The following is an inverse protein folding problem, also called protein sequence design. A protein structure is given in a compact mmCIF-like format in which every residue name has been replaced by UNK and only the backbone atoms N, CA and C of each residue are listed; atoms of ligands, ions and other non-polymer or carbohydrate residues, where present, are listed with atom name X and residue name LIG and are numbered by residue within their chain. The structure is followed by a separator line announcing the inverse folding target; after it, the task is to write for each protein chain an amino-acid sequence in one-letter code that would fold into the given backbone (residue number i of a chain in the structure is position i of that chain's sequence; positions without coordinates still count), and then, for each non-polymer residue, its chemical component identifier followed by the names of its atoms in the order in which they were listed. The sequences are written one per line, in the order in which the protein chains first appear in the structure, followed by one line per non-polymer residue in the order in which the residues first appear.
data_IF_014410817844
#
_entry.id   IF_014410817844
#
_cell.length_a   1.000
_cell.length_b   1.000
_cell.length_c   1.000
_cell.angle_alpha   90.00
_cell.angle_beta   90.00
_cell.angle_gamma   90.00
#
_symmetry.space_group_name_H-M   'P 1'
#
loop_
_entity.id
_entity.type
_entity.pdbx_description
1 polymer ?
#
# COMPACT_ATOMS: atom_id res chain seq x y z
N UNK A 1 -48.71 -56.09 -14.52
CA UNK A 1 -48.50 -57.65 -14.74
C UNK A 1 -47.00 -58.22 -14.79
N UNK A 2 -46.81 -59.23 -13.97
CA UNK A 2 -45.36 -59.89 -14.07
C UNK A 2 -45.09 -60.73 -15.26
N UNK A 3 -43.88 -61.50 -15.47
CA UNK A 3 -43.05 -62.18 -13.60
C UNK A 3 -41.90 -62.09 -14.06
N UNK A 4 -41.03 -61.91 -12.96
CA UNK A 4 -40.18 -63.21 -11.72
C UNK A 4 -39.45 -63.92 -12.38
N UNK A 5 -38.09 -63.90 -11.80
CA UNK A 5 -37.49 -65.27 -11.03
C UNK A 5 -36.51 -64.64 -10.31
N UNK A 6 -35.85 -64.16 -8.61
CA UNK A 6 -36.08 -65.52 -7.74
C UNK A 6 -34.59 -66.34 -7.82
N UNK A 7 -33.38 -66.18 -6.89
CA UNK A 7 -33.41 -65.90 -6.04
C UNK A 7 -32.24 -66.24 -4.72
N UNK A 8 -32.34 -66.19 -3.39
CA UNK A 8 -31.40 -66.71 -2.35
C UNK A 8 -29.65 -66.40 -2.08
N UNK A 9 -29.91 -65.36 -0.96
CA UNK A 9 -29.92 -65.59 0.46
C UNK A 9 -29.08 -66.24 1.31
N UNK A 10 -27.56 -65.73 1.68
CA UNK A 10 -27.28 -66.08 3.06
C UNK A 10 -26.24 -64.92 3.28
N UNK A 11 -26.62 -64.30 4.45
CA UNK A 11 -25.99 -64.57 6.32
C UNK A 11 -24.57 -65.16 6.08
N UNK A 12 -23.56 -64.24 6.59
CA UNK A 12 -23.56 -63.60 8.10
C UNK A 12 -22.56 -62.74 8.62
N UNK A 13 -22.78 -61.80 9.13
CA UNK A 13 -21.56 -61.46 10.41
C UNK A 13 -20.39 -61.31 10.39
N UNK A 14 -19.75 -60.35 10.64
CA UNK A 14 -19.41 -59.48 12.29
C UNK A 14 -17.75 -60.05 12.11
N UNK A 15 -16.79 -59.73 12.78
CA UNK A 15 -16.85 -58.80 13.57
C UNK A 15 -14.99 -57.62 13.24
N UNK A 16 -15.19 -56.31 13.40
CA UNK A 16 -14.00 -55.75 13.67
C UNK A 16 -13.08 -56.67 15.02
N UNK A 17 -12.17 -56.68 14.79
CA UNK A 17 -11.31 -55.00 15.76
C UNK A 17 -9.88 -54.83 15.34
N UNK A 18 -9.47 -53.26 15.57
CA UNK A 18 -8.67 -52.58 15.84
C UNK A 18 -7.33 -53.40 16.47
N UNK A 19 -6.49 -53.16 16.13
CA UNK A 19 -4.97 -52.70 16.94
C UNK A 19 -4.19 -52.03 16.70
N UNK A 20 -3.93 -50.95 17.91
CA UNK A 20 -2.79 -49.46 17.42
C UNK A 20 -1.52 -50.44 17.34
N UNK A 21 -0.55 -49.60 16.85
CA UNK A 21 1.09 -49.99 17.29
C UNK A 21 1.84 -48.13 16.67
N UNK A 22 1.85 -47.77 17.88
CA UNK A 22 3.00 -46.75 17.52
C UNK A 22 4.64 -47.26 18.23
N UNK A 23 5.37 -46.06 17.82
CA UNK A 23 6.41 -46.48 17.27
C UNK A 23 7.84 -46.92 17.97
N UNK A 24 9.47 -47.08 17.27
CA UNK A 24 10.21 -47.60 18.04
C UNK A 24 11.23 -46.45 17.17
N UNK A 25 11.99 -45.67 18.64
CA UNK A 25 13.58 -44.82 17.73
C UNK A 25 14.41 -45.67 18.07
N UNK A 26 15.75 -45.26 17.55
CA UNK A 26 17.02 -45.23 17.43
C UNK A 26 17.46 -45.81 16.19
N UNK A 27 19.03 -45.32 15.95
CA UNK A 27 20.04 -45.96 15.37
C UNK A 27 21.05 -44.88 14.38
N UNK A 28 21.67 -44.42 15.09
CA UNK A 28 23.15 -43.57 14.80
C UNK A 28 23.81 -44.72 13.12
N UNK A 29 24.13 -44.04 12.33
CA UNK A 29 25.65 -44.68 11.78
C UNK A 29 26.41 -43.73 10.72
N UNK A 30 27.77 -43.35 10.84
CA UNK A 30 28.57 -42.61 10.46
C UNK A 30 28.99 -43.40 9.46
N UNK A 31 29.37 -42.39 7.95
CA UNK A 31 30.51 -43.16 7.53
C UNK A 31 31.13 -41.83 7.05
N UNK A 32 32.39 -41.68 7.18
CA UNK A 32 33.88 -40.96 7.24
C UNK A 32 34.60 -40.76 5.64
N UNK A 33 35.20 -39.79 5.37
CA UNK A 33 36.24 -39.37 4.41
C UNK A 33 36.44 -40.64 2.86
N UNK A 34 36.25 -39.47 1.85
CA UNK A 34 37.53 -39.46 1.03
C UNK A 34 38.14 -38.25 0.58
N UNK A 35 39.35 -38.30 1.06
CA UNK A 35 40.09 -36.82 0.61
C UNK A 35 41.13 -37.01 -0.57
N UNK A 36 40.70 -35.76 -1.58
CA UNK A 36 41.83 -35.91 -2.89
C UNK A 36 42.35 -34.81 -3.16
N UNK A 37 42.58 -34.24 -2.37
CA UNK A 37 44.36 -33.06 -3.00
C UNK A 37 44.76 -33.70 -3.81
N UNK A 38 45.06 -31.91 -4.84
CA UNK A 38 46.09 -32.26 -5.48
C UNK A 38 46.36 -31.14 -5.68
N UNK A 39 47.09 -30.24 -5.34
CA UNK A 39 47.50 -28.86 -5.04
C UNK A 39 48.21 -28.11 -6.77
N UNK A 40 48.25 -26.95 -6.58
CA UNK A 40 49.47 -26.31 -7.55
C UNK A 40 49.72 -26.33 -9.08
N UNK A 41 49.86 -25.06 -9.82
CA UNK A 41 50.67 -24.22 -9.95
C UNK A 41 50.45 -23.00 -10.99
N UNK A 42 50.67 -22.13 -10.23
CA UNK A 42 51.40 -20.42 -11.20
C UNK A 42 50.76 -20.28 -12.74
N UNK A 43 50.74 -18.88 -12.59
CA UNK A 43 50.75 -18.00 -13.34
C UNK A 43 50.11 -16.89 -13.95
N UNK A 44 51.02 -15.34 -13.23
CA UNK A 44 50.67 -13.85 -13.38
C UNK A 44 50.34 -13.59 -15.41
N UNK A 45 49.38 -13.27 -15.68
CA UNK A 45 49.09 -11.71 -16.23
C UNK A 45 48.28 -11.33 -16.94
N UNK A 46 47.70 -10.15 -16.47
CA UNK A 46 47.42 -8.69 -17.15
C UNK A 46 46.57 -9.01 -18.69
N UNK A 47 45.19 -8.59 -18.91
CA UNK A 47 45.07 -7.31 -19.58
C UNK A 47 44.29 -7.91 -20.88
N UNK A 48 42.93 -8.02 -21.00
CA UNK A 48 42.67 -7.12 -22.19
C UNK A 48 40.94 -7.14 -21.84
N UNK A 49 40.42 -5.93 -21.88
CA UNK A 49 39.44 -5.33 -22.32
C UNK A 49 39.04 -5.74 -23.38
N UNK A 50 37.44 -6.78 -23.81
CA UNK A 50 36.71 -6.70 -25.04
C UNK A 50 35.69 -5.59 -24.87
N UNK A 51 35.47 -4.52 -25.79
CA UNK A 51 34.58 -3.64 -26.20
C UNK A 51 33.54 -4.20 -26.72
N UNK A 52 32.31 -4.09 -25.72
CA UNK A 52 30.73 -4.46 -26.33
C UNK A 52 30.50 -2.99 -27.33
N UNK A 53 29.95 -3.09 -28.66
CA UNK A 53 29.64 -2.13 -29.56
C UNK A 53 28.25 -1.41 -29.14
N UNK A 54 28.38 -0.42 -29.31
CA UNK A 54 27.09 0.70 -29.15
C UNK A 54 26.17 0.42 -29.99
N UNK A 55 25.00 0.21 -29.95
CA UNK A 55 23.81 0.27 -30.85
C UNK A 55 23.09 1.60 -30.44
N UNK A 56 22.72 1.80 -31.67
CA UNK A 56 22.48 3.59 -32.46
C UNK A 56 21.21 3.43 -31.86
N UNK A 57 20.86 4.97 -31.75
CA UNK A 57 20.02 5.54 -31.45
C UNK A 57 18.89 5.15 -33.40
N UNK A 58 17.07 4.92 -33.12
CA UNK A 58 16.65 4.56 -34.06
C UNK A 58 15.39 6.06 -33.84
N UNK A 59 15.23 6.80 -35.11
CA UNK A 59 14.47 7.70 -35.17
C UNK A 59 13.09 7.92 -34.68
N UNK A 60 12.42 9.02 -34.14
CA UNK A 60 10.93 8.86 -33.68
C UNK A 60 10.23 8.62 -35.35
N UNK A 61 8.69 8.22 -34.87
CA UNK A 61 7.66 8.32 -36.13
C UNK A 61 7.09 9.19 -36.01
N UNK A 62 6.92 10.16 -37.19
CA UNK A 62 6.97 11.33 -38.01
C UNK A 62 4.68 10.67 -37.57
N UNK A 63 3.62 11.74 -37.84
CA UNK A 63 2.59 11.93 -37.49
C UNK A 63 1.93 11.54 -39.00
N UNK A 64 0.94 10.39 -39.47
CA UNK A 64 -0.14 10.06 -40.43
C UNK A 64 -1.34 11.19 -39.97
N UNK A 65 -1.99 11.63 -41.03
CA UNK A 65 -3.36 12.73 -40.77
C UNK A 65 -4.34 11.98 -40.78
N UNK A 66 -5.58 12.42 -40.26
CA UNK A 66 -6.86 12.16 -40.13
C UNK A 66 -7.43 11.72 -40.83
N UNK A 67 -8.54 10.92 -40.98
CA UNK A 67 -9.99 10.39 -42.11
C UNK A 67 -10.72 11.21 -41.39
N UNK A 68 -11.63 11.93 -42.67
CA UNK A 68 -12.77 12.80 -41.88
C UNK A 68 -14.15 11.89 -41.43
N UNK A 69 -14.74 12.65 -40.53
CA UNK A 69 -16.38 12.40 -40.44
C UNK A 69 -16.85 12.36 -41.31
N UNK A 70 -18.22 11.32 -41.40
CA UNK A 70 -19.33 11.37 -42.16
C UNK A 70 -20.33 12.03 -41.18
N UNK A 71 -21.25 13.00 -41.89
CA UNK A 71 -22.20 13.39 -40.52
C UNK A 71 -23.70 12.46 -40.38
N UNK A 72 -23.77 12.54 -39.30
CA UNK A 72 -25.24 11.80 -38.74
C UNK A 72 -26.70 13.00 -38.99
N UNK A 73 -27.52 12.37 -40.07
CA UNK A 73 -29.01 12.66 -39.73
C UNK A 73 -29.60 12.13 -38.85
N UNK A 74 -30.95 12.61 -38.57
CA UNK A 74 -31.78 13.36 -37.14
C UNK A 74 -32.73 12.12 -36.86
N UNK A 75 -32.99 11.91 -35.72
CA UNK A 75 -33.75 11.27 -34.47
C UNK A 75 -35.13 10.60 -34.82
N UNK A 76 -35.69 9.81 -34.10
CA UNK A 76 -37.03 9.11 -34.27
C UNK A 76 -37.43 9.35 -32.58
N UNK A 77 -38.68 9.73 -32.42
CA UNK A 77 -39.10 9.90 -30.94
C UNK A 77 -39.40 8.69 -30.37
N UNK A 78 -39.80 8.68 -28.82
CA UNK A 78 -40.66 7.62 -28.22
C UNK A 78 -41.53 8.98 -27.19
N UNK A 79 -42.98 8.28 -27.28
CA UNK A 79 -44.26 9.18 -26.48
C UNK A 79 -43.82 8.83 -24.92
N UNK A 80 -44.72 9.62 -24.65
CA UNK A 80 -44.40 10.63 -23.24
C UNK A 80 -45.33 9.52 -22.05
N UNK A 81 -44.89 10.15 -20.66
CA UNK A 81 -45.44 9.71 -19.51
C UNK A 81 -46.64 10.39 -19.20
N UNK A 82 -47.19 9.12 -18.06
CA UNK A 82 -48.32 9.19 -17.46
C UNK A 82 -47.51 10.07 -15.56
N UNK A 83 -48.71 10.92 -15.50
CA UNK A 83 -48.86 11.88 -14.21
C UNK A 83 -49.48 11.52 -13.24
N UNK A 84 -49.09 11.73 -11.53
CA UNK A 84 -50.07 11.21 -10.73
C UNK A 84 -49.50 11.60 -9.09
N UNK A 85 -49.94 12.95 -8.72
CA UNK A 85 -49.87 13.09 -7.24
C UNK A 85 -51.04 14.17 -7.29
N UNK A 86 -51.63 14.81 -6.04
CA UNK A 86 -50.91 13.97 -4.20
C UNK A 86 -52.52 14.25 -4.17
N UNK A 87 -52.45 13.54 -2.37
CA UNK A 87 -53.19 14.08 -1.42
C UNK A 87 -52.58 14.14 -0.01
N UNK A 88 -52.91 15.06 0.64
CA UNK A 88 -51.85 15.64 1.71
C UNK A 88 -52.81 15.59 3.13
N UNK A 89 -52.51 14.89 4.46
CA UNK A 89 -52.76 15.36 5.25
C UNK A 89 -51.96 15.65 6.67
N UNK A 90 -52.94 16.58 7.49
CA UNK A 90 -51.86 17.29 8.46
C UNK A 90 -52.95 17.82 9.49
N UNK A 91 -52.06 17.35 10.87
CA UNK A 91 -52.42 17.73 11.86
C UNK A 91 -51.20 16.84 12.58
N UNK A 92 -50.81 17.77 14.65
CA UNK A 92 -51.46 18.98 14.99
C UNK A 92 -50.10 18.46 16.02
N UNK A 93 -49.34 19.32 16.71
CA UNK A 93 -48.87 19.51 17.56
C UNK A 93 -49.66 20.29 18.81
N UNK A 94 -48.49 19.70 20.22
CA UNK A 94 -48.83 20.76 21.16
C UNK A 94 -47.41 20.99 21.93
N UNK A 95 -46.93 21.92 22.56
CA UNK A 95 -45.49 23.01 22.89
C UNK A 95 -45.15 22.48 24.65
N UNK A 96 -43.78 22.66 24.87
CA UNK A 96 -43.78 22.75 25.80
C UNK A 96 -42.17 23.33 25.93
N UNK A 97 -41.73 24.51 26.31
CA UNK A 97 -40.48 25.38 26.53
C UNK A 97 -38.90 24.48 26.42
N UNK A 98 -37.79 25.34 25.97
CA UNK A 98 -37.14 26.48 26.78
C UNK A 98 -36.34 27.01 25.98
N UNK A 99 -36.29 28.49 25.84
CA UNK A 99 -35.39 29.22 24.60
C UNK A 99 -33.72 29.62 25.00
N UNK A 100 -33.32 29.99 24.24
CA UNK A 100 -31.66 29.98 23.76
C UNK A 100 -32.00 30.90 23.06
N UNK A 101 -31.15 32.02 23.10
CA UNK A 101 -30.61 32.95 21.90
C UNK A 101 -29.87 32.81 20.61
N UNK A 102 -29.99 33.06 19.46
CA UNK A 102 -29.45 32.62 18.23
C UNK A 102 -28.27 33.12 17.90
N UNK A 103 -26.62 32.70 18.12
CA UNK A 103 -26.38 33.20 16.97
C UNK A 103 -26.15 33.17 15.53
N UNK A 104 -25.96 34.28 14.92
CA UNK A 104 -25.90 34.55 13.67
C UNK A 104 -25.32 33.43 12.50
N UNK A 105 -26.35 32.31 12.06
CA UNK A 105 -25.75 31.71 10.99
C UNK A 105 -26.24 32.16 9.56
N UNK A 106 -25.33 32.64 8.66
CA UNK A 106 -25.63 33.43 7.27
C UNK A 106 -26.49 31.66 6.64
N UNK A 107 -27.28 31.65 6.53
CA UNK A 107 -27.83 30.89 5.32
C UNK A 107 -27.67 30.87 4.10
N UNK A 108 -26.64 30.23 4.01
CA UNK A 108 -26.50 30.26 2.37
C UNK A 108 -27.52 29.31 2.07
N UNK A 109 -28.18 29.25 0.98
CA UNK A 109 -29.26 28.35 0.53
C UNK A 109 -28.48 27.40 -0.38
N UNK A 110 -29.12 25.74 -0.03
CA UNK A 110 -28.45 24.78 -0.15
C UNK A 110 -28.46 24.60 -1.99
N UNK A 111 -26.94 25.06 -2.89
CA UNK A 111 -27.15 25.09 -3.84
C UNK A 111 -27.07 23.01 -3.48
N UNK A 112 -28.34 23.01 -4.55
CA UNK A 112 -28.68 21.23 -5.38
C UNK A 112 -27.46 20.85 -5.96
N UNK A 113 -26.93 19.65 -5.34
CA UNK A 113 -25.60 19.25 -6.03
C UNK A 113 -25.93 18.67 -7.46
N UNK A 114 -25.46 19.51 -8.23
CA UNK A 114 -25.34 18.68 -9.49
C UNK A 114 -24.93 17.23 -9.34
N UNK A 115 -25.97 16.31 -10.18
CA UNK A 115 -25.96 15.12 -10.26
C UNK A 115 -24.18 15.00 -11.38
N UNK A 116 -23.70 14.18 -11.10
CA UNK A 116 -22.20 14.10 -11.26
C UNK A 116 -22.59 13.16 -12.40
N UNK A 117 -22.35 13.66 -13.83
CA UNK A 117 -21.90 13.27 -14.78
C UNK A 117 -20.87 12.89 -15.66
N UNK A 118 -19.68 11.56 -15.38
CA UNK A 118 -18.68 11.25 -15.81
C UNK A 118 -18.30 11.72 -17.40
N UNK A 119 -16.89 12.04 -17.42
CA UNK A 119 -16.71 12.34 -19.22
C UNK A 119 -16.88 11.25 -20.11
N UNK A 120 -17.28 11.52 -21.19
CA UNK A 120 -17.97 10.43 -22.36
C UNK A 120 -16.75 9.75 -22.58
N UNK A 121 -15.81 9.95 -22.60
CA UNK A 121 -14.31 9.30 -22.81
C UNK A 121 -13.70 8.83 -21.76
N UNK A 122 -14.43 8.78 -20.41
CA UNK A 122 -13.51 8.28 -19.17
C UNK A 122 -13.76 6.97 -19.46
N UNK A 123 -12.60 5.81 -18.96
CA UNK A 123 -12.59 4.07 -19.31
C UNK A 123 -12.88 4.02 -17.87
N UNK A 124 -13.34 4.62 -16.58
CA UNK A 124 -13.78 3.98 -15.84
C UNK A 124 -15.37 4.28 -15.54
N UNK A 125 -15.81 3.79 -15.05
CA UNK A 125 -17.38 2.88 -14.75
C UNK A 125 -17.86 3.55 -13.29
N UNK A 126 -19.36 3.98 -13.66
CA UNK A 126 -19.81 4.82 -12.24
C UNK A 126 -20.86 4.37 -11.79
N UNK A 127 -20.99 3.39 -10.33
CA UNK A 127 -22.35 3.60 -10.18
C UNK A 127 -22.63 4.46 -8.91
N UNK A 128 -24.00 5.50 -9.31
CA UNK A 128 -24.18 6.30 -8.25
C UNK A 128 -25.78 6.00 -8.26
N UNK A 129 -26.61 5.65 -6.67
CA UNK A 129 -27.92 5.07 -6.39
C UNK A 129 -28.35 5.71 -4.79
N UNK A 130 -28.90 6.27 -5.08
CA UNK A 130 -29.55 7.18 -3.97
C UNK A 130 -29.98 6.16 -2.70
N UNK A 131 -28.81 6.11 -1.85
CA UNK A 131 -29.76 5.46 -0.69
C UNK A 131 -28.77 3.47 -0.99
N UNK A 132 -28.18 3.72 -2.37
CA UNK A 132 -27.26 2.54 -2.04
C UNK A 132 -26.01 2.90 -1.84
N UNK A 133 -24.99 3.92 -2.91
CA UNK A 133 -24.02 4.25 -2.29
C UNK A 133 -23.52 5.07 -3.69
N UNK A 134 -21.71 4.88 -3.39
CA UNK A 134 -21.45 4.44 -4.93
C UNK A 134 -20.37 4.36 -5.15
N UNK A 135 -19.92 4.14 -6.10
CA UNK A 135 -18.49 3.10 -7.09
C UNK A 135 -17.93 3.20 -8.06
N UNK A 136 -16.50 3.86 -8.09
CA UNK A 136 -15.61 3.58 -9.25
C UNK A 136 -15.37 2.32 -9.27
N UNK A 137 -15.58 1.42 -10.38
CA UNK A 137 -14.76 0.24 -11.01
C UNK A 137 -14.34 0.54 -12.32
N UNK A 138 -13.48 -0.46 -12.60
CA UNK A 138 -12.87 -0.82 -14.06
C UNK A 138 -12.66 -1.96 -14.22
N UNK A 139 -12.97 -2.81 -15.79
CA UNK A 139 -12.17 -4.02 -15.84
C UNK A 139 -11.42 -3.76 -16.79
N UNK A 140 -9.79 -4.25 -16.45
CA UNK A 140 -8.35 -4.31 -17.31
C UNK A 140 -8.42 -5.45 -17.90
N UNK A 141 -9.66 -6.30 -18.52
CA UNK A 141 -9.41 -7.62 -19.46
C UNK A 141 -9.60 -8.91 -18.11
N UNK A 142 -10.23 -8.92 -17.28
CA UNK A 142 -10.42 -9.78 -16.28
C UNK A 142 -11.40 -10.90 -16.84
N UNK A 143 -11.51 -12.33 -16.87
CA UNK A 143 -12.66 -13.55 -17.58
C UNK A 143 -13.18 -13.36 -15.73
N UNK A 144 -14.81 -13.93 -16.10
CA UNK A 144 -15.38 -14.78 -15.20
C UNK A 144 -14.77 -15.72 -14.61
N UNK A 145 -14.61 -15.67 -13.31
CA UNK A 145 -14.10 -16.51 -12.19
C UNK A 145 -14.98 -17.33 -11.21
N UNK A 146 -14.72 -18.70 -10.61
CA UNK A 146 -15.24 -19.01 -9.40
C UNK A 146 -13.83 -18.65 -8.20
N UNK A 147 -13.01 -18.59 -9.03
CA UNK A 147 -11.85 -18.80 -7.72
C UNK A 147 -10.91 -17.19 -7.89
N UNK A 148 -11.20 -16.57 -6.89
CA UNK A 148 -11.22 -15.50 -6.69
C UNK A 148 -9.86 -15.19 -5.61
N UNK A 149 -9.14 -13.95 -6.18
CA UNK A 149 -7.86 -13.87 -5.55
C UNK A 149 -8.00 -12.34 -5.27
N UNK A 150 -8.48 -11.47 -3.99
CA UNK A 150 -9.20 -10.40 -4.09
C UNK A 150 -8.01 -9.43 -2.73
N UNK A 151 -7.94 -8.32 -3.53
CA UNK A 151 -6.47 -7.56 -2.49
C UNK A 151 -6.75 -6.15 -2.06
N UNK A 152 -6.29 -5.42 -1.48
CA UNK A 152 -6.52 -4.10 -0.58
C UNK A 152 -5.63 -3.41 -2.15
N UNK A 153 -5.82 -1.88 -1.86
CA UNK A 153 -3.76 -2.01 -2.67
C UNK A 153 -3.59 -0.41 -1.79
N UNK A 154 -3.69 0.00 -1.21
CA UNK A 154 -2.97 0.75 -0.29
C UNK A 154 -2.61 0.40 1.06
N UNK A 155 -1.18 0.43 1.10
CA UNK A 155 -0.64 -0.58 2.17
C UNK A 155 -0.29 -2.12 2.04
N UNK A 156 -1.02 -2.80 0.57
CA UNK A 156 -1.08 -4.25 0.33
C UNK A 156 -0.38 -4.54 -0.94
N UNK A 157 -0.78 -3.75 -1.90
CA UNK A 157 -0.06 -4.00 -3.45
C UNK A 157 0.81 -3.09 -3.72
N UNK A 158 0.45 -1.65 -3.15
CA UNK A 158 1.12 -0.21 -3.24
C UNK A 158 1.91 0.23 -2.12
N UNK A 159 2.76 0.94 -1.92
CA UNK A 159 3.17 1.92 -0.69
C UNK A 159 3.63 3.61 -1.64
N UNK A 160 3.02 4.62 -0.70
CA UNK A 160 3.67 5.65 -1.16
C UNK A 160 4.89 6.26 -1.32
N UNK A 161 5.50 6.04 -2.42
CA UNK A 161 6.64 6.36 -3.02
C UNK A 161 7.78 7.27 -2.31
N UNK A 162 6.63 8.50 -1.60
CA UNK A 162 7.49 10.05 -1.17
C UNK A 162 7.33 9.65 0.31
N UNK A 163 7.09 8.29 0.73
CA UNK A 163 6.76 8.36 2.51
C UNK A 163 5.85 9.11 2.77
N UNK A 164 5.08 9.45 2.41
CA UNK A 164 4.28 10.58 3.24
C UNK A 164 2.89 9.72 3.48
N UNK A 165 1.67 9.81 4.76
CA UNK A 165 0.91 9.09 4.96
C UNK A 165 -0.01 8.59 3.66
N UNK A 166 -0.24 10.30 2.63
CA UNK A 166 -1.21 9.85 1.51
C UNK A 166 -0.65 10.34 0.16
N UNK A 167 -0.61 9.56 -1.09
CA UNK A 167 -0.21 9.28 -1.68
C UNK A 167 -0.30 11.43 -2.31
N UNK A 168 0.69 12.00 -2.90
CA UNK A 168 1.11 13.09 -3.58
C UNK A 168 0.53 13.19 -5.01
N UNK A 169 0.31 12.50 -5.50
CA UNK A 169 0.13 11.87 -7.33
C UNK A 169 -0.35 10.74 -7.44
N UNK A 170 -0.77 10.76 -9.13
CA UNK A 170 -0.87 9.12 -9.50
C UNK A 170 0.44 8.51 -9.76
N UNK A 171 1.31 9.22 -9.96
CA UNK A 171 2.95 8.16 -9.39
C UNK A 171 3.60 8.16 -8.40
N UNK A 172 3.05 8.86 -7.70
CA UNK A 172 3.25 8.54 -5.72
C UNK A 172 3.59 7.30 -5.42
N UNK A 173 3.60 6.36 -5.91
CA UNK A 173 3.59 4.77 -5.28
C UNK A 173 4.80 3.94 -6.28
N UNK A 174 4.96 2.71 -4.89
CA UNK A 174 5.84 1.91 -5.40
C UNK A 174 5.01 0.36 -5.33
N UNK A 175 5.32 -0.82 -5.96
CA UNK A 175 5.28 -1.60 -5.21
C UNK A 175 5.41 -1.93 -3.76
N UNK A 176 4.00 -3.22 -3.38
CA UNK A 176 4.87 -3.43 -1.31
C UNK A 176 6.24 -3.86 -1.44
N UNK A 177 6.39 -4.49 -2.48
CA UNK A 177 8.01 -4.81 -2.27
C UNK A 177 7.82 -5.93 -4.11
N UNK A 178 9.33 -5.81 -4.08
CA UNK A 178 9.80 -6.44 -5.50
C UNK A 178 8.94 -8.00 -6.16
N UNK A 179 8.46 -8.33 -5.19
CA UNK A 179 7.56 -9.75 -5.16
C UNK A 179 6.51 -9.91 -6.14
N UNK A 180 5.43 -8.57 -5.51
CA UNK A 180 4.09 -8.71 -6.08
C UNK A 180 3.96 -8.53 -7.06
N UNK A 181 4.48 -8.26 -8.18
CA UNK A 181 4.22 -8.30 -9.88
C UNK A 181 4.28 -10.13 -9.68
N UNK A 182 5.39 -11.06 -9.75
CA UNK A 182 5.60 -12.39 -9.88
C UNK A 182 4.72 -13.20 -9.33
N UNK A 183 3.94 -12.32 -8.22
CA UNK A 183 3.26 -13.46 -6.89
C UNK A 183 1.55 -13.17 -7.71
N UNK A 184 1.35 -11.98 -7.92
CA UNK A 184 -0.33 -11.67 -8.94
C UNK A 184 0.27 -12.64 -10.45
N UNK A 185 1.20 -12.72 -10.89
CA UNK A 185 1.49 -13.78 -12.40
C UNK A 185 1.05 -14.82 -11.81
N UNK A 186 1.52 -15.68 -10.70
CA UNK A 186 1.61 -16.71 -10.40
C UNK A 186 -0.02 -17.57 -9.94
N UNK A 187 -0.22 -16.44 -9.47
CA UNK A 187 -2.07 -16.48 -8.93
C UNK A 187 -2.63 -16.36 -10.11
N UNK A 188 -2.63 -15.69 -11.09
CA UNK A 188 -3.35 -15.76 -12.52
C UNK A 188 -3.35 -16.61 -13.40
N UNK A 189 -1.54 -17.49 -13.22
CA UNK A 189 -1.35 -18.83 -13.83
C UNK A 189 -1.96 -19.90 -13.23
N UNK A 190 -2.33 -19.93 -11.62
CA UNK A 190 -3.20 -20.85 -11.06
C UNK A 190 -4.75 -21.03 -11.21
N UNK A 191 -4.93 -19.78 -12.21
CA UNK A 191 -6.69 -19.82 -12.43
C UNK A 191 -7.46 -18.61 -11.62
N UNK A 192 -6.78 -17.87 -10.83
CA UNK A 192 -7.43 -16.83 -10.22
C UNK A 192 -7.98 -15.83 -10.58
N UNK A 193 -8.80 -15.29 -10.75
CA UNK A 193 -9.17 -13.75 -11.21
C UNK A 193 -8.75 -12.68 -9.53
N UNK A 194 -7.75 -11.82 -10.27
CA UNK A 194 -7.64 -10.80 -9.12
C UNK A 194 -8.04 -9.88 -9.88
N UNK A 195 -8.55 -9.27 -8.47
CA UNK A 195 -9.61 -8.05 -8.09
C UNK A 195 -8.99 -7.54 -6.76
N UNK A 196 -9.26 -5.92 -7.42
CA UNK A 196 -8.51 -4.99 -6.33
C UNK A 196 -9.86 -4.21 -5.42
N UNK A 197 -10.24 -4.03 -4.31
CA UNK A 197 -11.15 -3.13 -3.37
C UNK A 197 -10.34 -2.47 -2.31
N UNK A 198 -10.49 -1.06 -3.01
CA UNK A 198 -10.11 0.11 -1.89
C UNK A 198 -10.93 0.91 -1.72
N UNK A 199 -10.82 1.44 -0.35
CA UNK A 199 -11.69 2.16 0.48
C UNK A 199 -10.90 4.01 0.22
N UNK A 200 -11.76 4.92 -0.89
CA UNK A 200 -10.96 6.14 -1.74
C UNK A 200 -11.51 6.98 -0.87
N UNK A 201 -11.76 7.45 0.44
CA UNK A 201 -12.31 8.39 1.35
C UNK A 201 -11.75 9.85 0.97
N UNK A 202 -10.75 10.04 -0.01
CA UNK A 202 -10.05 11.00 -0.32
C UNK A 202 -10.94 12.01 -1.50
N UNK A 203 -11.90 10.96 -2.14
CA UNK A 203 -12.83 11.30 -3.21
C UNK A 203 -13.91 11.90 -2.73
N UNK A 204 -14.49 11.56 -2.11
CA UNK A 204 -15.89 12.00 -1.15
C UNK A 204 -16.57 11.78 -2.27
N UNK A 205 -17.88 12.84 -2.21
CA UNK A 205 -18.65 13.03 -3.56
C UNK A 205 -18.06 13.27 -5.00
N UNK A 206 -16.81 14.13 -4.88
CA UNK A 206 -16.09 14.73 -6.40
C UNK A 206 -15.54 13.92 -6.90
N UNK A 207 -16.49 12.86 -8.10
CA UNK A 207 -15.90 11.75 -8.71
C UNK A 207 -14.97 12.15 -10.00
N UNK A 208 -15.11 13.04 -10.32
CA UNK A 208 -14.67 14.14 -11.50
C UNK A 208 -13.29 14.73 -10.97
N UNK A 209 -12.52 14.89 -9.85
CA UNK A 209 -11.77 15.82 -9.36
C UNK A 209 -9.99 15.14 -9.46
N UNK A 210 -9.40 15.78 -8.73
CA UNK A 210 -7.68 15.55 -8.43
C UNK A 210 -7.92 14.31 -8.00
N UNK A 211 -8.44 14.01 -6.45
CA UNK A 211 -8.47 12.85 -5.96
C UNK A 211 -8.88 11.86 -6.56
N UNK A 212 -9.90 11.80 -7.39
CA UNK A 212 -10.29 10.98 -8.34
C UNK A 212 -9.25 10.23 -9.51
N UNK A 213 -8.93 11.18 -9.84
CA UNK A 213 -7.79 11.77 -11.33
C UNK A 213 -6.26 11.03 -10.37
N UNK A 214 -6.42 11.04 -9.70
CA UNK A 214 -4.74 10.29 -8.66
C UNK A 214 -5.05 8.92 -7.76
N UNK A 215 -6.58 8.56 -7.74
CA UNK A 215 -6.77 7.10 -7.55
C UNK A 215 -6.80 6.00 -8.52
N UNK A 216 -7.35 6.77 -9.57
CA UNK A 216 -7.40 5.83 -11.05
C UNK A 216 -6.45 5.63 -11.53
N UNK A 217 -5.75 7.14 -11.76
CA UNK A 217 -4.22 6.72 -12.25
C UNK A 217 -3.18 6.14 -11.13
N UNK A 218 -2.89 6.05 -10.08
CA UNK A 218 -2.37 5.12 -9.34
C UNK A 218 -3.04 3.49 -10.05
N UNK A 219 -4.19 3.30 -9.47
CA UNK A 219 -4.70 2.02 -9.93
C UNK A 219 -4.45 1.30 -11.41
N UNK A 220 -3.78 2.84 -12.36
CA UNK A 220 -3.85 2.17 -13.93
C UNK A 220 -1.92 1.76 -14.00
N UNK A 221 -1.71 2.35 -13.45
CA UNK A 221 0.00 2.49 -13.46
C UNK A 221 0.26 0.91 -12.66
N UNK A 222 -0.18 0.81 -11.84
CA UNK A 222 -0.07 -0.83 -10.84
C UNK A 222 -0.78 -1.81 -11.99
N UNK A 223 -1.54 -1.60 -12.46
CA UNK A 223 -1.98 -2.65 -13.78
C UNK A 223 -1.32 -2.73 -14.62
N UNK A 224 -0.68 -1.82 -15.41
CA UNK A 224 0.01 -2.31 -15.94
C UNK A 224 1.76 -2.67 -15.83
N UNK A 225 2.31 -2.42 -14.58
CA UNK A 225 3.29 -2.68 -13.99
C UNK A 225 3.50 -4.55 -13.52
N UNK A 226 1.86 -4.68 -13.05
CA UNK A 226 1.92 -5.94 -12.81
C UNK A 226 1.55 -6.82 -14.61
N UNK A 227 1.31 -6.28 -15.46
CA UNK A 227 1.45 -7.23 -16.33
C UNK A 227 0.19 -8.42 -16.69
N UNK A 228 -1.12 -8.25 -15.49
CA UNK A 228 -1.91 -9.52 -15.56
C UNK A 228 -3.32 -8.59 -15.27
N UNK A 229 -4.14 -9.22 -16.12
CA UNK A 229 -5.36 -8.96 -16.44
C UNK A 229 -6.51 -8.87 -14.69
N UNK A 230 -7.02 -7.86 -14.18
CA UNK A 230 -7.50 -7.50 -12.91
C UNK A 230 -8.70 -6.60 -13.12
N UNK A 231 -9.35 -6.62 -11.98
CA UNK A 231 -10.84 -5.85 -11.83
C UNK A 231 -10.36 -5.12 -10.79
N UNK A 232 -11.03 -4.05 -10.91
CA UNK A 232 -10.22 -2.83 -10.13
C UNK A 232 -12.33 -2.03 -9.48
N UNK A 233 -12.37 -1.94 -7.58
CA UNK A 233 -12.90 -1.43 -7.34
C UNK A 233 -12.84 -0.29 -5.74
N UNK A 234 -12.90 0.93 -6.67
CA UNK A 234 -12.87 2.38 -5.51
C UNK A 234 -14.26 2.97 -4.58
N UNK A 235 -14.51 2.59 -3.43
CA UNK A 235 -15.34 3.12 -2.48
C UNK A 235 -14.85 4.18 -2.40
N UNK A 236 -15.34 5.52 -3.03
CA UNK A 236 -15.26 6.86 -2.83
C UNK A 236 -15.74 7.86 -1.05
N UNK A 237 -16.72 6.84 -0.68
CA UNK A 237 -17.62 7.43 0.04
C UNK A 237 -18.00 6.52 1.54
N UNK A 238 -18.27 6.53 2.38
CA UNK A 238 -18.58 6.04 3.44
C UNK A 238 -20.24 5.47 3.66
N UNK A 239 -20.41 4.21 2.32
CA UNK A 239 -21.48 3.89 2.56
C UNK A 239 -21.53 2.37 1.89
N UNK A 240 -22.20 1.36 2.06
CA UNK A 240 -21.84 -0.05 1.49
C UNK A 240 -21.20 -0.83 1.05
N UNK A 241 -20.41 0.27 0.44
CA UNK A 241 -19.02 -0.29 -0.52
C UNK A 241 -18.10 0.16 -0.05
N UNK A 242 -18.19 0.17 1.30
CA UNK A 242 -16.96 0.90 2.45
C UNK A 242 -16.59 -0.28 2.91
N UNK A 243 -15.39 -0.73 3.03
CA UNK A 243 -15.21 -1.94 3.34
C UNK A 243 -14.85 -1.32 5.20
N UNK A 244 -15.37 -2.48 6.28
CA UNK A 244 -15.61 -3.73 6.00
C UNK A 244 -17.24 -4.22 5.42
N UNK A 245 -18.02 -3.10 4.91
CA UNK A 245 -19.50 -3.54 4.16
C UNK A 245 -18.76 -4.44 3.19
N UNK A 246 -19.69 -5.24 2.61
CA UNK A 246 -19.28 -6.35 1.52
C UNK A 246 -19.94 -5.56 0.39
N UNK A 247 -20.38 -4.51 -0.07
CA UNK A 247 -21.07 -4.04 -0.54
C UNK A 247 -20.01 -3.92 -2.22
N UNK A 248 -18.75 -3.82 -2.29
CA UNK A 248 -17.43 -3.78 -3.47
C UNK A 248 -17.77 -5.44 -3.59
N UNK A 249 -17.91 -6.74 -2.82
CA UNK A 249 -17.86 -7.85 -3.38
C UNK A 249 -19.06 -8.63 -4.12
N UNK A 250 -20.18 -8.16 -3.76
CA UNK A 250 -21.31 -8.46 -4.07
C UNK A 250 -21.43 -7.79 -5.32
N UNK A 251 -21.42 -6.57 -5.61
CA UNK A 251 -21.52 -5.54 -6.65
C UNK A 251 -20.56 -6.82 -7.88
N UNK A 252 -19.16 -7.10 -7.61
CA UNK A 252 -18.28 -7.70 -7.80
C UNK A 252 -19.02 -9.10 -8.74
N UNK A 253 -19.41 -9.78 -7.44
CA UNK A 253 -20.39 -11.05 -7.92
C UNK A 253 -21.27 -11.01 -8.81
N UNK A 254 -22.19 -10.35 -8.49
CA UNK A 254 -23.17 -9.83 -8.97
C UNK A 254 -23.54 -9.35 -10.50
N UNK A 255 -22.86 -8.30 -10.91
CA UNK A 255 -22.77 -7.21 -12.05
C UNK A 255 -21.36 -7.80 -12.78
N UNK A 256 -20.01 -7.89 -11.98
CA UNK A 256 -18.89 -7.99 -12.98
C UNK A 256 -18.00 -8.92 -12.87
N UNK A 257 -18.86 -10.05 -12.74
CA UNK A 257 -18.07 -11.56 -12.98
C UNK A 257 -19.19 -12.71 -13.52
N UNK A 258 -19.67 -12.05 -14.53
CA UNK A 258 -20.36 -13.11 -15.95
C UNK A 258 -21.40 -13.72 -15.84
N UNK A 259 -21.64 -13.70 -14.53
CA UNK A 259 -22.85 -14.49 -13.80
C UNK A 259 -22.70 -15.95 -13.15
N UNK A 260 -20.68 -15.84 -12.92
CA UNK A 260 -20.10 -16.98 -12.66
C UNK A 260 -19.96 -16.50 -11.04
N UNK A 261 -20.84 -17.96 -10.13
CA UNK A 261 -20.73 -17.34 -8.82
C UNK A 261 -19.19 -17.67 -8.11
N UNK A 262 -18.80 -16.90 -7.16
CA UNK A 262 -17.41 -17.07 -6.67
C UNK A 262 -17.59 -18.12 -5.62
N UNK A 263 -16.35 -19.39 -5.87
CA UNK A 263 -16.28 -20.18 -4.61
C UNK A 263 -15.47 -19.58 -3.61
N UNK A 264 -16.17 -19.12 -2.60
CA UNK A 264 -16.31 -18.71 -1.23
C UNK A 264 -14.49 -19.57 -0.15
N UNK A 265 -14.91 -21.02 -0.47
CA UNK A 265 -14.10 -21.77 -0.08
C UNK A 265 -12.50 -21.52 -0.84
N UNK A 266 -12.11 -21.15 -2.22
CA UNK A 266 -11.15 -21.24 -3.01
C UNK A 266 -10.60 -20.00 -2.97
N UNK A 267 -11.53 -19.08 -2.79
CA UNK A 267 -11.29 -17.53 -2.51
C UNK A 267 -10.17 -17.19 -1.45
N UNK A 268 -9.75 -15.63 -1.53
CA UNK A 268 -9.15 -14.97 -0.51
C UNK A 268 -9.06 -13.52 -0.34
N UNK A 269 -9.23 -12.98 0.30
CA UNK A 269 -8.62 -11.77 0.83
C UNK A 269 -7.49 -11.63 1.07
N UNK A 270 -7.17 -10.29 0.66
CA UNK A 270 -5.69 -9.94 0.99
C UNK A 270 -5.61 -8.34 1.42
N UNK A 271 -5.11 -8.23 2.69
CA UNK A 271 -5.36 -6.63 3.36
C UNK A 271 -4.31 -6.35 4.17
N UNK A 272 -3.96 -4.64 4.71
CA UNK A 272 -3.13 -4.60 5.58
C UNK A 272 -3.93 -4.10 6.55
N UNK A 273 -4.78 -3.92 6.86
CA UNK A 273 -6.12 -3.27 7.80
C UNK A 273 -6.21 -4.65 8.49
N UNK A 274 -5.59 -5.42 9.57
CA UNK A 274 -5.63 -7.00 9.87
C UNK A 274 -6.16 -6.35 11.48
N UNK A 275 -5.64 -5.35 11.96
CA UNK A 275 -6.15 -5.09 13.46
C UNK A 275 -4.97 -5.44 14.60
N UNK A 276 -3.56 -5.92 13.71
CA UNK A 276 -2.43 -6.36 14.54
C UNK A 276 -2.11 -5.01 15.17
N UNK A 277 -1.84 -5.36 16.28
CA UNK A 277 -0.85 -4.64 17.40
C UNK A 277 0.47 -4.80 16.98
N UNK A 278 0.91 -3.51 17.27
CA UNK A 278 1.97 -3.29 17.71
C UNK A 278 3.28 -3.32 18.45
N UNK A 279 4.35 -4.07 18.02
CA UNK A 279 5.47 -4.27 19.14
C UNK A 279 6.41 -3.46 19.02
N UNK A 280 6.30 -2.35 19.79
CA UNK A 280 7.47 -1.22 19.79
C UNK A 280 8.65 -1.47 20.40
N UNK A 281 8.96 -2.83 20.57
CA UNK A 281 10.65 -3.52 21.02
C UNK A 281 10.98 -3.89 20.03
N UNK A 282 9.83 -4.45 18.63
CA UNK A 282 10.50 -4.98 17.38
C UNK A 282 10.63 -3.95 16.07
N UNK A 283 10.39 -2.06 16.83
CA UNK A 283 9.78 -1.23 15.78
C UNK A 283 8.27 -1.76 14.81
N UNK A 284 7.66 -2.88 15.36
CA UNK A 284 6.53 -3.11 14.49
C UNK A 284 5.25 -2.23 14.96
N UNK A 285 4.70 -1.20 14.16
CA UNK A 285 3.65 0.05 14.43
C UNK A 285 2.56 -1.02 14.40
N UNK A 286 1.72 -0.78 14.76
CA UNK A 286 0.04 -1.23 14.86
C UNK A 286 -0.33 -0.81 14.25
N UNK A 287 -1.80 -1.54 13.42
CA UNK A 287 -2.20 -1.09 12.10
C UNK A 287 -3.05 -0.27 12.42
N UNK A 288 -3.76 0.45 11.45
CA UNK A 288 -4.58 1.90 11.64
C UNK A 288 -6.16 1.24 11.90
N UNK A 289 -6.29 -0.10 11.23
CA UNK A 289 -8.15 -0.61 11.05
C UNK A 289 -7.52 -2.16 11.01
N UNK A 290 -9.21 -2.50 11.29
CA UNK A 290 -9.01 -4.23 11.04
C UNK A 290 -10.13 -4.54 9.66
N UNK A 291 -10.38 -3.20 9.21
CA UNK A 291 -11.35 -3.54 7.93
C UNK A 291 -11.28 -4.21 7.04
N UNK A 292 -9.83 -4.79 5.86
CA UNK A 292 -10.05 -6.07 5.27
C UNK A 292 -10.10 -7.11 5.71
N UNK A 293 -9.78 -7.26 7.77
CA UNK A 293 -10.02 -8.65 8.16
C UNK A 293 -11.45 -8.76 8.66
N UNK A 294 -12.11 -7.76 8.91
CA UNK A 294 -13.86 -8.03 8.54
C UNK A 294 -14.25 -7.94 7.83
N UNK A 295 -14.14 -7.29 6.50
CA UNK A 295 -14.49 -7.49 5.13
C UNK A 295 -14.20 -8.76 4.57
N UNK A 296 -13.47 -10.01 4.83
CA UNK A 296 -13.22 -10.66 4.07
C UNK A 296 -13.74 -11.48 4.84
N UNK A 297 -14.04 -12.04 6.56
CA UNK A 297 -14.99 -12.19 7.37
C UNK A 297 -16.47 -12.08 6.79
N UNK A 298 -16.74 -11.21 6.67
CA UNK A 298 -18.51 -10.83 6.24
C UNK A 298 -18.86 -11.25 5.05
N UNK A 299 -17.74 -11.33 3.69
CA UNK A 299 -17.68 -11.94 2.80
C UNK A 299 -17.73 -13.58 2.66
N UNK A 300 -16.94 -14.05 4.04
CA UNK A 300 -16.73 -15.26 4.24
C UNK A 300 -15.63 -15.94 3.48
N UNK A 301 -14.80 -15.46 3.14
CA UNK A 301 -13.39 -15.85 2.24
C UNK A 301 -12.45 -16.01 3.62
N UNK A 302 -10.85 -16.56 2.83
CA UNK A 302 -10.49 -16.90 3.92
C UNK A 302 -9.65 -15.43 3.64
N UNK A 303 -8.95 -14.88 5.08
CA UNK A 303 -8.07 -13.76 5.01
C UNK A 303 -6.42 -13.77 5.06
N UNK A 304 -5.70 -13.24 4.33
CA UNK A 304 -4.29 -12.74 4.56
C UNK A 304 -3.80 -11.67 5.23
N UNK A 305 -2.59 -11.59 5.14
CA UNK A 305 -1.85 -10.33 5.11
C UNK A 305 -0.89 -10.27 3.97
N UNK A 306 -0.22 -9.39 3.42
CA UNK A 306 0.38 -8.95 2.66
C UNK A 306 2.17 -9.87 2.81
N UNK A 307 2.27 -9.38 4.04
CA UNK A 307 3.48 -10.31 4.16
C UNK A 307 3.48 -11.83 4.04
N UNK A 308 2.27 -12.55 4.04
CA UNK A 308 2.20 -14.11 4.26
C UNK A 308 2.19 -14.41 2.65
N UNK A 309 1.92 -13.23 1.45
CA UNK A 309 1.94 -13.57 0.23
C UNK A 309 3.33 -13.04 -0.41
N UNK A 310 3.44 -12.02 -0.20
CA UNK A 310 4.84 -10.89 -0.72
C UNK A 310 5.80 -11.17 -0.02
N UNK A 311 5.61 -11.68 1.56
CA UNK A 311 6.97 -10.94 2.13
C UNK A 311 7.63 -10.03 2.55
N UNK A 312 7.83 -9.72 3.46
CA UNK A 312 8.77 -8.52 4.25
C UNK A 312 8.36 -6.85 3.28
N UNK A 313 8.00 -6.19 3.61
CA UNK A 313 7.67 -4.88 3.13
C UNK A 313 8.70 -4.01 2.35
N UNK A 314 8.86 -3.47 1.62
CA UNK A 314 10.62 -3.25 1.27
C UNK A 314 10.12 -1.01 1.78
N UNK A 315 10.80 -1.05 2.49
CA UNK A 315 11.46 0.39 2.90
C UNK A 315 10.29 0.64 4.17
N UNK A 316 9.67 1.73 4.47
CA UNK A 316 9.34 2.41 5.95
C UNK A 316 7.44 2.58 5.47
N UNK A 317 6.82 2.13 6.03
CA UNK A 317 5.30 2.70 6.33
C UNK A 317 5.13 4.04 6.70
N UNK A 318 4.34 4.72 6.08
CA UNK A 318 4.00 5.98 6.61
C UNK A 318 3.50 6.31 8.22
N UNK A 319 3.88 7.19 9.09
CA UNK A 319 3.20 7.31 10.78
C UNK A 319 2.14 7.80 10.47
N UNK A 320 0.96 7.31 11.60
CA UNK A 320 0.03 7.68 11.34
C UNK A 320 -0.19 9.43 12.33
N UNK A 321 -1.01 10.29 11.64
CA UNK A 321 -0.59 11.78 11.75
C UNK A 321 -1.25 11.73 13.36
N UNK A 322 -2.18 10.87 13.90
CA UNK A 322 -2.27 11.15 15.17
C UNK A 322 -1.31 10.30 16.10
N UNK A 323 -0.94 10.04 15.79
CA UNK A 323 0.63 8.86 16.46
C UNK A 323 1.59 10.50 16.98
N UNK A 324 1.46 11.01 15.15
CA UNK A 324 2.21 12.22 15.14
C UNK A 324 2.46 13.45 16.05
N UNK A 325 0.89 13.66 15.88
CA UNK A 325 0.43 14.73 16.58
C UNK A 325 0.74 14.61 18.21
N UNK A 326 0.22 13.84 18.77
CA UNK A 326 0.47 13.06 20.00
C UNK A 326 1.69 13.38 20.56
N UNK A 327 2.78 12.65 19.26
CA UNK A 327 4.02 12.82 19.55
C UNK A 327 4.81 13.70 20.09
N UNK A 328 4.19 14.96 19.14
CA UNK A 328 4.67 16.69 19.24
C UNK A 328 4.34 17.10 20.24
N UNK A 329 3.35 17.02 20.86
CA UNK A 329 2.75 17.05 22.02
C UNK A 329 3.67 16.86 23.20
N UNK A 330 3.65 15.46 23.27
CA UNK A 330 4.46 14.80 24.39
C UNK A 330 6.12 15.65 23.58
N UNK A 331 6.92 15.96 22.81
CA UNK A 331 7.66 16.49 22.42
C UNK A 331 8.23 17.77 23.23
N UNK A 332 6.87 18.49 22.73
CA UNK A 332 7.03 19.91 23.23
C UNK A 332 6.85 20.18 24.63
N UNK A 333 6.10 18.99 25.51
CA UNK A 333 6.41 18.85 27.51
C UNK A 333 7.77 18.40 27.29
N UNK A 334 7.88 17.04 27.18
CA UNK A 334 10.18 16.95 27.55
C UNK A 334 9.42 15.28 27.78
N UNK A 335 7.99 14.68 27.85
CA UNK A 335 7.66 13.79 28.44
C UNK A 335 8.23 12.41 27.43
N UNK A 336 8.08 10.92 28.20
CA UNK A 336 8.25 10.06 27.37
C UNK A 336 9.49 8.96 27.80
N UNK A 337 9.88 7.52 27.01
CA UNK A 337 10.52 7.20 27.44
C UNK A 337 11.82 7.51 27.05
N UNK A 338 11.82 8.00 25.82
CA UNK A 338 12.83 8.49 25.04
C UNK A 338 13.18 10.16 25.32
N UNK A 339 12.78 11.18 26.14
CA UNK A 339 12.64 12.48 26.43
C UNK A 339 14.42 13.28 26.13
N UNK A 340 14.97 12.38 26.65
CA UNK A 340 16.89 13.03 27.34
C UNK A 340 17.01 12.80 25.70
N UNK A 341 16.96 11.59 24.91
CA UNK A 341 17.81 11.13 23.71
C UNK A 341 16.92 12.26 22.81
N UNK A 342 15.36 12.73 22.78
CA UNK A 342 15.32 13.21 21.85
C UNK A 342 15.69 14.87 21.68
N UNK A 343 15.88 15.53 23.03
CA UNK A 343 16.20 16.50 23.56
C UNK A 343 17.37 17.20 22.91
N UNK A 344 18.57 15.97 22.79
CA UNK A 344 19.83 16.05 22.36
C UNK A 344 19.58 16.17 21.20
N UNK A 345 18.76 15.32 20.27
CA UNK A 345 18.51 15.33 18.72
C UNK A 345 18.36 16.40 18.45
N UNK A 346 17.15 17.07 18.98
CA UNK A 346 16.73 18.55 18.89
C UNK A 346 17.86 19.81 18.95
N UNK A 347 18.61 20.08 20.15
CA UNK A 347 19.68 20.54 19.86
C UNK A 347 20.82 20.39 18.87
N UNK A 348 20.98 19.06 18.59
CA UNK A 348 21.48 18.92 17.43
C UNK A 348 21.19 19.43 16.21
N UNK A 349 19.42 19.25 16.37
CA UNK A 349 19.08 20.11 14.80
C UNK A 349 19.27 21.64 14.51
N UNK A 350 18.79 21.97 15.87
CA UNK A 350 19.53 23.54 16.24
C UNK A 350 20.56 23.77 15.90
N UNK A 351 21.36 23.64 16.18
CA UNK A 351 23.26 23.54 15.70
C UNK A 351 23.44 23.67 14.02
N UNK A 352 22.59 22.38 13.81
CA UNK A 352 22.66 22.41 12.37
C UNK A 352 22.39 23.58 11.41
N UNK A 353 21.18 24.12 11.85
CA UNK A 353 20.73 25.45 11.03
C UNK A 353 21.20 26.53 11.48
N UNK A 354 21.66 26.48 12.87
CA UNK A 354 22.15 27.82 13.04
C UNK A 354 23.73 28.22 11.95
N UNK A 355 24.45 26.77 12.24
CA UNK A 355 25.86 27.03 11.42
C UNK A 355 25.19 26.72 10.00
N UNK A 356 24.22 26.19 9.25
CA UNK A 356 24.20 26.21 7.86
C UNK A 356 23.58 28.08 8.13
N UNK A 357 22.86 28.61 8.56
CA UNK A 357 22.68 29.81 8.33
C UNK A 357 24.14 30.69 8.19
N UNK A 358 25.16 30.74 9.59
CA UNK A 358 26.32 31.54 9.74
C UNK A 358 27.03 31.16 8.36
N UNK A 359 27.40 30.03 7.97
CA UNK A 359 28.11 29.43 6.66
C UNK A 359 27.99 29.31 5.38
N UNK A 360 26.94 29.42 5.37
CA UNK A 360 25.92 28.88 4.01
C UNK A 360 25.97 27.69 4.04
N UNK A 361 26.04 26.89 4.65
CA UNK A 361 26.73 25.34 3.91
C UNK A 361 25.23 24.72 4.32
N UNK A 362 24.54 24.34 3.05
CA UNK A 362 23.30 24.10 2.54
C UNK A 362 23.44 22.43 3.32
N UNK A 363 24.72 21.66 3.13
CA UNK A 363 24.74 19.93 3.32
C UNK A 363 23.81 19.93 5.00
N UNK A 364 24.80 20.72 6.02
CA UNK A 364 24.36 20.93 7.40
C UNK A 364 22.64 21.62 7.20
N UNK A 365 22.17 22.53 6.65
CA UNK A 365 20.49 22.99 6.43
C UNK A 365 20.25 21.49 6.14
N UNK A 366 20.48 20.63 5.05
CA UNK A 366 19.78 19.76 4.68
C UNK A 366 20.41 18.35 5.98
N UNK A 367 20.93 18.50 6.65
CA UNK A 367 20.87 17.66 8.12
C UNK A 367 20.39 18.24 8.81
N UNK A 368 20.17 19.51 9.00
CA UNK A 368 18.90 20.10 9.88
C UNK A 368 17.36 18.86 9.74
N UNK A 369 17.79 19.66 8.32
CA UNK A 369 15.47 18.96 8.21
C UNK A 369 15.65 17.64 8.18
N UNK A 370 16.59 16.62 7.80
CA UNK A 370 16.72 15.34 8.05
C UNK A 370 16.28 15.01 9.52
N UNK A 371 17.06 15.71 10.50
CA UNK A 371 17.15 15.46 11.95
C UNK A 371 15.89 15.74 12.60
N UNK A 372 15.12 17.11 12.09
CA UNK A 372 14.14 17.52 12.44
C UNK A 372 12.74 15.99 12.20
N UNK A 373 12.89 15.70 11.12
CA UNK A 373 11.75 14.35 10.68
C UNK A 373 11.88 13.49 11.01
N UNK A 374 13.51 13.22 11.42
CA UNK A 374 13.66 11.59 12.48
C UNK A 374 13.03 12.47 14.07
N UNK A 375 13.65 12.87 14.51
CA UNK A 375 12.92 13.14 16.01
C UNK A 375 11.63 13.41 16.39
N UNK A 376 10.58 14.04 15.14
CA UNK A 376 8.97 13.46 15.37
C UNK A 376 8.67 12.13 14.67
N UNK A 377 9.71 11.25 14.52
CA UNK A 377 9.78 10.29 13.86
C UNK A 377 9.71 9.22 15.15
N UNK A 378 10.73 9.85 15.98
CA UNK A 378 11.52 8.64 16.69
C UNK A 378 10.49 8.88 18.25
N UNK A 379 9.49 9.91 18.18
CA UNK A 379 8.67 10.41 19.35
C UNK A 379 7.60 9.24 18.97
N UNK A 380 7.48 8.72 17.93
CA UNK A 380 6.26 7.86 18.15
C UNK A 380 6.70 6.66 18.31
N UNK A 381 7.65 6.11 18.97
CA UNK A 381 8.27 4.84 18.95
C UNK A 381 7.71 4.80 20.72
N UNK A 382 7.09 3.82 21.16
CA UNK A 382 6.69 4.03 22.29
C UNK A 382 7.27 3.07 23.31
N UNK A 383 8.19 2.69 23.05
CA UNK A 383 9.10 1.84 23.95
C UNK A 383 10.78 2.52 24.34
N UNK A 384 11.15 2.36 25.04
CA UNK A 384 12.79 2.71 25.18
C UNK A 384 13.93 2.23 24.34
N UNK A 385 13.92 3.58 23.87
CA UNK A 385 15.26 2.79 22.75
C UNK A 385 16.52 2.89 22.88
N UNK A 386 16.99 1.67 22.73
CA UNK A 386 18.45 0.79 23.19
C UNK A 386 19.15 0.18 21.88
N UNK A 387 20.37 -0.13 22.49
CA UNK A 387 21.43 -0.73 21.27
C UNK A 387 20.75 -1.78 20.70
N UNK A 388 19.95 -2.25 21.52
CA UNK A 388 19.21 -3.81 20.86
C UNK A 388 18.27 -3.30 19.65
N UNK A 389 17.69 -2.46 20.10
CA UNK A 389 16.48 -2.45 19.09
C UNK A 389 16.62 -1.27 17.90
N UNK A 390 17.87 -0.71 17.68
CA UNK A 390 18.26 0.32 16.59
C UNK A 390 18.21 -0.18 15.23
N UNK A 391 17.84 -1.65 15.13
CA UNK A 391 17.30 -2.02 13.57
C UNK A 391 15.98 -1.80 13.42
N UNK A 392 14.79 -1.98 14.26
CA UNK A 392 13.68 -1.60 14.64
C UNK A 392 12.97 -0.16 14.67
N UNK A 393 14.27 1.01 15.11
CA UNK A 393 14.01 2.09 15.27
C UNK A 393 14.97 2.98 13.95
N UNK A 394 15.56 1.88 12.98
CA UNK A 394 15.86 3.00 11.62
C UNK A 394 15.24 2.31 10.81
N UNK A 395 14.03 1.66 11.09
CA UNK A 395 12.42 1.43 9.83
C UNK A 395 11.55 2.72 10.36
N UNK A 396 11.82 3.40 11.59
CA UNK A 396 10.74 4.81 11.27
C UNK A 396 11.29 5.52 10.10
N UNK A 397 9.92 6.14 9.71
CA UNK A 397 10.14 6.86 8.77
C UNK A 397 11.69 8.28 9.05
N UNK A 398 11.77 8.92 8.19
CA UNK A 398 13.03 10.06 8.09
C UNK A 398 14.22 9.64 8.95
N UNK A 399 14.21 7.90 9.76
CA UNK A 399 15.35 8.31 10.40
C UNK A 399 16.26 6.97 9.79
N UNK A 400 17.26 8.16 9.03
CA UNK A 400 18.91 7.47 8.28
C UNK A 400 19.82 6.59 8.90
N UNK A 401 21.07 6.08 8.38
CA UNK A 401 21.95 5.81 9.07
C UNK A 401 22.61 6.55 10.04
N UNK A 402 22.71 7.77 9.14
CA UNK A 402 23.28 8.74 10.23
C UNK A 402 22.60 9.89 11.18
N UNK A 403 20.99 9.24 11.48
CA UNK A 403 20.66 9.63 12.81
C UNK A 403 20.80 8.16 13.81
N UNK A 404 20.55 7.09 13.49
CA UNK A 404 21.12 5.82 14.16
C UNK A 404 22.49 6.06 14.51
N UNK A 405 23.48 6.64 13.52
CA UNK A 405 25.04 6.69 14.55
C UNK A 405 24.88 7.83 15.80
N UNK A 406 24.20 9.06 15.60
CA UNK A 406 24.01 9.74 16.86
C UNK A 406 22.79 9.17 17.79
N UNK A 407 22.21 8.30 17.59
CA UNK A 407 21.28 7.47 18.70
C UNK A 407 22.83 6.67 19.01
N UNK A 408 22.86 6.10 18.57
CA UNK A 408 24.29 5.28 19.17
C UNK A 408 25.47 6.23 19.67
N UNK A 409 25.72 7.28 19.29
CA UNK A 409 26.74 8.24 20.04
C UNK A 409 26.06 8.29 21.68
N UNK A 410 24.82 8.97 21.79
CA UNK A 410 24.08 9.46 22.94
C UNK A 410 23.76 8.14 24.12
N UNK A 411 23.53 6.60 23.00
CA UNK A 411 23.51 5.77 23.86
C UNK A 411 24.69 5.02 24.85
N UNK A 412 25.98 5.49 24.02
CA UNK A 412 27.14 4.96 24.67
C UNK A 412 27.84 5.57 25.39
N UNK A 413 27.89 7.55 24.98
CA UNK A 413 28.90 8.10 25.39
C UNK A 413 27.41 9.87 26.23
N UNK A 414 26.50 9.21 26.04
CA UNK A 414 25.68 10.42 26.66
C UNK A 414 25.13 11.31 26.48
N UNK A 415 25.81 11.75 25.21
CA UNK A 415 26.16 12.95 24.37
C UNK A 415 25.89 13.16 22.97
N UNK A 416 25.40 13.63 21.71
CA UNK A 416 25.84 13.82 20.67
C UNK A 416 26.18 15.30 20.09
N UNK A 417 27.42 15.03 19.88
CA UNK A 417 28.24 15.54 18.87
C UNK A 417 27.71 16.57 18.14
N UNK A 418 28.42 17.97 18.50
CA UNK A 418 27.43 19.23 17.96
C UNK A 418 28.10 19.45 16.06
N UNK A 419 28.02 19.84 15.10
CA UNK A 419 28.28 20.83 14.26
C UNK A 419 29.17 21.91 14.47
N UNK A 420 30.34 21.60 14.23
CA UNK A 420 31.08 23.17 14.71
C UNK A 420 30.93 24.12 14.01
N UNK A 421 31.08 25.35 14.16
CA UNK A 421 31.43 26.41 12.73
C UNK A 421 33.12 26.38 12.56
N UNK A 422 34.08 26.13 13.20
CA UNK A 422 34.99 25.63 12.94
C UNK A 422 35.36 24.40 12.69
N UNK A 423 35.33 24.37 11.10
CA UNK A 423 36.09 23.59 10.25
C UNK A 423 35.78 24.13 8.97
N UNK A 424 36.59 25.57 8.53
CA UNK A 424 36.48 25.39 6.88
C UNK A 424 36.85 24.08 6.08
N UNK A 425 36.95 23.92 5.33
CA UNK A 425 36.66 22.29 4.62
C UNK A 425 38.69 22.44 4.56
N UNK A 426 39.02 21.58 5.18
CA UNK A 426 40.46 20.74 4.85
C UNK A 426 40.37 19.30 5.04
N UNK A 427 39.18 19.10 4.14
CA UNK A 427 39.37 17.53 3.59
C UNK A 427 38.78 17.41 2.00
N UNK A 428 39.20 18.49 1.28
CA UNK A 428 39.39 18.12 -0.04
C UNK A 428 40.54 19.27 -1.07
N UNK A 429 41.87 18.66 -0.69
CA UNK A 429 42.68 18.38 -1.73
C UNK A 429 42.25 17.65 -2.91
N UNK A 430 41.28 18.71 -4.03
CA UNK A 430 40.66 17.79 -5.11
C UNK A 430 41.82 16.81 -5.22
N UNK A 431 41.66 15.55 -5.63
CA UNK A 431 41.82 14.34 -6.09
C UNK A 431 41.87 14.85 -7.62
N UNK A 432 42.89 15.40 -8.38
CA UNK A 432 41.93 16.13 -9.43
C UNK A 432 40.91 14.80 -10.43
N UNK A 433 40.29 14.95 -10.93
CA UNK A 433 39.25 14.69 -11.85
C UNK A 433 40.30 13.40 -13.02
N UNK A 434 39.29 12.30 -13.27
CA UNK A 434 39.83 11.65 -14.10
C UNK A 434 40.01 12.13 -15.93
N UNK A 435 39.29 13.24 -15.82
CA UNK A 435 39.68 14.35 -16.97
C UNK A 435 40.67 15.12 -16.94
N UNK A 436 41.19 15.58 -15.50
CA UNK A 436 42.20 16.43 -15.31
C UNK A 436 43.53 15.22 -15.20
N UNK A 437 43.39 14.24 -14.85
CA UNK A 437 44.55 13.11 -15.27
C UNK A 437 44.94 12.77 -16.40
N UNK A 438 43.44 12.94 -17.57
CA UNK A 438 43.80 12.58 -18.55
C UNK A 438 44.49 13.60 -19.37
N UNK A 439 44.56 15.13 -18.60
CA UNK A 439 45.18 16.05 -19.51
C UNK A 439 46.84 16.33 -19.57
N UNK A 440 46.97 15.54 -18.28
CA UNK A 440 48.53 15.57 -17.70
C UNK A 440 49.49 14.45 -18.20
N UNK A 441 48.31 13.80 -18.90
CA UNK A 441 49.68 12.14 -19.59
C UNK A 441 50.12 12.46 -21.06
N UNK A 442 50.12 14.17 -21.68
CA UNK A 442 49.97 14.39 -22.93
C UNK A 442 50.96 15.65 -23.69
N UNK A 443 52.17 16.36 -22.45
CA UNK A 443 53.16 17.45 -22.49
C UNK A 443 53.97 15.93 -22.21
#
# INVERSE_FOLDING_TARGET
MPPRKRGKKAESESEEPSSEFEPTESGSEESDHDSGDLSDDSGAAAGAKRKKPAAKKAPAPKKKPAPKKPAPKPAAAAPPKAVGTPVKAEAAAPAGAEAASPASAKKGTPRKAKAFAPDADDAWNYYVQEGEGTLIYRDFGSEPCEKIAAFDLDGTLVNVKSGAKWPKSADDWKPFNKHVAKKLQELSEEGYKIVIFSNQGGIKGALGGKAAANAKGRAEGLIEHLGVPAQVFLAPQDDSFRKPSTGMWTFMAGTCNGGVAPDLSASFYCGDAAGRQGNAAEGVMADFSDSDKEFAKAVGVQFKVPEDIFGKMEGKRAIDPNALAAARESLDLGEGPNAALLAELREYERACFDVAKATGDDKLRWAGVAMKKAVTSLATFGGVITLDNLKAVQQLPGVGKGTIEKIKAFLTDGAIPLPNAAEPAAAAAAAPSKRQQAAMAFI
#
